data_IF_652143537929
#
_entry.id   IF_652143537929
#
_cell.length_a   1.000
_cell.length_b   1.000
_cell.length_c   1.000
_cell.angle_alpha   90.00
_cell.angle_beta   90.00
_cell.angle_gamma   90.00
#
_symmetry.space_group_name_H-M   'P 1'
#
loop_
_entity.id
_entity.type
_entity.pdbx_description
1 polymer ?
#
# COMPACT_ATOMS: atom_id res chain seq x y z
N UNK A 1 16.22 -31.10 47.12
CA UNK A 1 16.71 -29.60 47.52
C UNK A 1 17.54 -29.06 46.01
N UNK A 2 16.83 -28.91 44.79
CA UNK A 2 17.20 -28.73 43.58
C UNK A 2 17.17 -27.37 43.03
N UNK A 3 17.96 -26.54 42.91
CA UNK A 3 18.07 -25.12 42.81
C UNK A 3 17.43 -25.29 41.67
N UNK A 4 16.47 -24.18 41.00
CA UNK A 4 16.19 -23.55 39.83
C UNK A 4 17.00 -22.50 39.41
N UNK A 5 18.47 -22.85 38.54
CA UNK A 5 18.77 -21.68 38.40
C UNK A 5 17.87 -20.74 37.19
N UNK A 6 17.61 -19.62 37.17
CA UNK A 6 16.52 -18.90 36.58
C UNK A 6 17.58 -17.73 35.69
N UNK A 7 17.81 -17.98 34.77
CA UNK A 7 18.63 -17.15 33.69
C UNK A 7 17.86 -16.00 33.36
N UNK A 8 18.51 -15.19 33.75
CA UNK A 8 17.70 -13.78 33.69
C UNK A 8 18.36 -13.04 32.07
N UNK A 9 17.26 -12.95 31.68
CA UNK A 9 17.46 -12.41 30.31
C UNK A 9 18.57 -10.96 30.70
N UNK A 10 19.66 -10.48 30.33
CA UNK A 10 20.23 -9.09 30.63
C UNK A 10 19.69 -8.69 29.13
N UNK A 11 18.57 -7.69 29.17
CA UNK A 11 18.40 -6.48 28.29
C UNK A 11 19.62 -5.82 28.53
N UNK A 12 20.47 -5.43 27.64
CA UNK A 12 21.53 -4.32 27.30
C UNK A 12 20.12 -3.00 27.53
N UNK A 13 20.57 -1.94 28.26
CA UNK A 13 20.27 -0.67 28.00
C UNK A 13 20.46 0.08 26.79
N UNK A 14 19.37 0.21 26.31
CA UNK A 14 19.24 0.64 24.44
C UNK A 14 20.39 2.17 24.93
N UNK A 15 21.30 2.48 24.47
CA UNK A 15 21.85 3.62 24.08
C UNK A 15 21.36 4.68 23.54
N UNK A 16 21.05 5.94 24.97
CA UNK A 16 19.63 6.78 24.10
C UNK A 16 20.40 7.38 23.17
N UNK A 17 21.59 7.72 22.95
CA UNK A 17 22.15 8.41 21.54
C UNK A 17 21.76 7.41 20.45
N UNK A 18 21.88 5.95 20.46
CA UNK A 18 21.86 5.07 19.09
C UNK A 18 20.54 5.56 18.44
N UNK A 19 20.49 6.18 17.26
CA UNK A 19 19.34 5.94 16.56
C UNK A 19 18.79 4.78 16.28
N UNK A 20 17.49 4.40 16.24
CA UNK A 20 16.86 3.46 15.89
C UNK A 20 17.24 2.55 14.31
N UNK A 21 17.54 1.35 14.49
CA UNK A 21 17.76 0.38 12.95
C UNK A 21 19.51 1.39 12.24
N UNK A 22 20.30 1.89 12.74
CA UNK A 22 21.06 1.93 12.55
C UNK A 22 22.33 0.76 12.41
N UNK A 23 22.09 0.12 13.47
CA UNK A 23 22.62 -1.21 13.33
C UNK A 23 22.11 -2.59 12.18
N UNK A 24 21.14 -2.39 11.43
CA UNK A 24 20.72 -3.13 10.56
C UNK A 24 20.91 -1.92 8.79
N UNK A 25 21.61 -0.75 9.43
CA UNK A 25 22.32 0.22 8.21
C UNK A 25 20.70 0.67 7.47
N UNK A 26 19.77 0.74 8.29
CA UNK A 26 18.44 1.25 7.68
C UNK A 26 18.02 2.95 8.97
N UNK A 27 17.57 3.93 8.02
CA UNK A 27 17.22 5.06 8.74
C UNK A 27 15.36 4.46 9.43
N UNK A 28 14.85 3.74 9.35
CA UNK A 28 13.56 3.20 10.20
C UNK A 28 13.21 1.63 9.23
N UNK A 29 12.40 1.22 10.53
CA UNK A 29 12.00 0.26 10.25
C UNK A 29 11.28 -0.10 8.93
N UNK A 30 11.60 -0.80 7.56
CA UNK A 30 11.06 -0.50 6.35
C UNK A 30 9.24 -0.75 6.10
N UNK A 31 8.87 -1.88 6.95
CA UNK A 31 7.39 -1.80 7.27
C UNK A 31 6.80 -1.65 7.83
N UNK A 32 7.25 -0.28 8.64
CA UNK A 32 6.19 1.12 9.57
C UNK A 32 5.22 1.57 8.28
N UNK A 33 4.66 2.19 9.10
CA UNK A 33 3.43 3.21 7.73
C UNK A 33 4.78 4.35 7.57
N UNK A 34 4.01 4.21 6.50
CA UNK A 34 4.80 5.75 5.36
C UNK A 34 3.97 6.44 5.36
N UNK A 35 4.33 7.72 5.25
CA UNK A 35 3.65 9.19 4.94
C UNK A 35 2.83 8.98 3.31
N UNK A 36 2.11 9.63 3.04
CA UNK A 36 1.20 9.22 1.65
C UNK A 36 2.31 9.50 0.25
N UNK A 37 3.37 10.43 0.56
CA UNK A 37 3.96 10.50 -0.22
C UNK A 37 4.96 9.69 -0.67
N UNK A 38 5.31 8.73 0.06
CA UNK A 38 6.37 7.73 -0.11
C UNK A 38 5.43 6.58 -0.86
N UNK A 39 3.99 6.31 -0.09
CA UNK A 39 3.46 5.46 -0.63
C UNK A 39 3.31 5.44 -2.23
N UNK A 40 3.11 6.36 -2.44
CA UNK A 40 3.16 6.47 -4.14
C UNK A 40 4.41 5.85 -4.80
N UNK A 41 6.07 6.60 -4.10
CA UNK A 41 7.17 6.15 -4.68
C UNK A 41 7.54 4.80 -4.78
N UNK A 42 6.43 4.03 -4.21
CA UNK A 42 7.09 2.73 -3.78
C UNK A 42 5.77 1.43 -4.07
N UNK A 43 4.89 2.08 -5.22
CA UNK A 43 3.98 1.32 -5.78
C UNK A 43 4.71 0.21 -6.53
N UNK A 44 4.31 -0.61 -6.53
CA UNK A 44 4.80 -1.78 -7.84
C UNK A 44 3.54 -2.06 -8.46
N UNK A 45 3.09 -1.08 -9.27
CA UNK A 45 1.99 -1.62 -10.61
C UNK A 45 2.17 -0.86 -11.95
N UNK A 46 2.05 -1.97 -12.80
CA UNK A 46 1.83 -1.58 -14.34
C UNK A 46 0.95 -0.34 -14.86
N UNK A 47 0.95 1.12 -14.97
CA UNK A 47 0.60 1.98 -14.82
C UNK A 47 -0.05 2.81 -16.36
N UNK A 48 0.86 1.78 -17.21
CA UNK A 48 0.97 1.91 -18.48
C UNK A 48 -0.82 1.72 -19.36
N UNK A 49 -1.19 0.45 -18.62
CA UNK A 49 -2.35 0.14 -19.56
C UNK A 49 -3.98 0.51 -18.52
N UNK A 50 -2.96 0.92 -17.71
CA UNK A 50 -4.55 1.74 -17.24
C UNK A 50 -4.40 3.83 -17.49
N UNK A 51 -2.99 4.35 -17.72
CA UNK A 51 -3.29 5.53 -18.22
C UNK A 51 -4.06 5.36 -19.64
N UNK A 52 -3.33 4.42 -20.44
CA UNK A 52 -4.26 4.31 -21.85
C UNK A 52 -5.76 4.35 -21.82
N UNK A 53 -6.20 3.70 -21.00
CA UNK A 53 -7.86 3.48 -20.81
C UNK A 53 -8.38 4.99 -19.86
N UNK A 54 -7.54 5.71 -18.98
CA UNK A 54 -8.30 6.89 -18.76
C UNK A 54 -7.68 7.93 -19.41
N UNK A 55 -6.88 7.56 -21.22
CA UNK A 55 -7.02 8.85 -21.97
C UNK A 55 -8.38 9.10 -22.83
N UNK A 56 -9.27 7.94 -22.41
CA UNK A 56 -10.57 7.93 -22.99
C UNK A 56 -11.63 8.89 -22.60
N UNK A 57 -12.65 9.45 -23.09
CA UNK A 57 -13.48 10.37 -22.83
C UNK A 57 -14.28 9.44 -22.08
N UNK A 58 -15.00 9.68 -21.09
CA UNK A 58 -16.03 9.96 -20.13
C UNK A 58 -15.06 8.31 -19.09
N UNK A 59 -13.64 8.10 -18.76
CA UNK A 59 -13.29 6.63 -18.55
C UNK A 59 -13.28 7.06 -17.05
N UNK A 60 -13.48 5.25 -16.58
CA UNK A 60 -13.90 5.49 -14.97
C UNK A 60 -12.85 3.95 -15.07
N UNK A 61 -11.71 4.20 -14.44
CA UNK A 61 -10.89 2.96 -13.47
C UNK A 61 -11.15 2.82 -12.34
N UNK A 62 -11.68 1.46 -11.93
CA UNK A 62 -12.39 0.95 -10.81
C UNK A 62 -11.26 0.21 -10.19
N UNK A 63 -11.04 0.11 -9.16
CA UNK A 63 -9.94 -0.60 -7.97
C UNK A 63 -10.84 -1.49 -7.08
N UNK A 64 -11.40 -2.65 -7.10
CA UNK A 64 -11.92 -3.46 -6.18
C UNK A 64 -11.25 -4.06 -5.45
N UNK A 65 -11.40 -4.08 -4.16
CA UNK A 65 -10.42 -5.31 -3.29
C UNK A 65 -10.73 -4.57 -1.70
N UNK A 66 -10.72 -5.86 -0.82
CA UNK A 66 -10.34 -6.07 0.80
C UNK A 66 -9.62 -4.74 1.19
N UNK A 67 -9.82 -4.23 2.59
CA UNK A 67 -8.91 -3.80 3.17
C UNK A 67 -7.74 -4.50 3.11
N UNK A 68 -6.85 -3.63 3.15
CA UNK A 68 -5.27 -4.13 2.58
C UNK A 68 -4.54 -4.36 1.55
N UNK A 69 -5.19 -4.15 0.81
CA UNK A 69 -4.87 -4.75 -0.85
C UNK A 69 -4.27 -3.81 -1.46
N UNK A 70 -3.79 -2.81 -0.93
CA UNK A 70 -3.03 -1.65 -1.83
C UNK A 70 -3.88 -0.71 -2.68
N UNK A 71 -5.25 -0.88 -2.41
CA UNK A 71 -5.91 0.22 -3.66
C UNK A 71 -5.40 1.47 -3.25
N UNK A 72 -5.30 2.08 -1.67
CA UNK A 72 -4.70 3.58 -1.82
C UNK A 72 -3.59 3.58 -2.48
N UNK A 73 -2.83 2.81 -2.58
CA UNK A 73 -1.43 2.58 -2.78
C UNK A 73 -1.32 2.94 -4.18
N UNK A 74 -2.23 1.92 -5.11
CA UNK A 74 -2.38 2.08 -6.53
C UNK A 74 -3.15 3.95 -6.91
N UNK A 75 -4.07 4.06 -5.82
CA UNK A 75 -4.81 5.64 -6.20
C UNK A 75 -3.64 6.45 -6.22
N UNK A 76 -3.06 6.61 -5.48
CA UNK A 76 -1.70 7.55 -4.91
C UNK A 76 -0.84 7.43 -6.30
N UNK A 77 0.03 6.75 -6.63
CA UNK A 77 0.62 6.19 -7.98
C UNK A 77 -0.15 6.61 -9.28
N UNK A 78 -1.17 6.56 -9.40
CA UNK A 78 -2.13 7.12 -10.02
C UNK A 78 -1.97 8.36 -10.45
N UNK A 79 -2.37 8.99 -9.12
CA UNK A 79 -2.42 10.55 -8.98
C UNK A 79 -1.03 11.30 -9.48
N UNK A 80 -0.12 10.86 -9.24
CA UNK A 80 1.43 11.14 -9.51
C UNK A 80 1.96 11.19 -10.89
N UNK A 81 0.86 10.06 -11.86
CA UNK A 81 1.05 10.36 -13.27
C UNK A 81 0.76 11.98 -13.76
N UNK A 82 -0.06 12.34 -13.24
CA UNK A 82 -1.31 13.59 -13.56
C UNK A 82 -1.02 14.68 -12.93
N UNK A 83 -1.15 16.22 -13.39
CA UNK A 83 -0.42 17.18 -13.10
C UNK A 83 -1.92 17.76 -12.19
N UNK A 84 -2.66 17.62 -12.82
CA UNK A 84 -4.11 18.33 -12.59
C UNK A 84 -5.26 17.43 -11.72
N UNK A 85 -4.86 16.02 -11.06
CA UNK A 85 -5.62 15.33 -10.67
C UNK A 85 -5.80 15.78 -8.84
N UNK A 86 -6.32 15.33 -8.65
CA UNK A 86 -7.72 15.86 -7.30
C UNK A 86 -7.72 14.87 -6.51
N UNK A 87 -7.43 14.30 -5.25
CA UNK A 87 -7.44 13.08 -4.52
C UNK A 87 -8.09 13.53 -3.70
N UNK A 88 -9.04 12.27 -3.31
CA UNK A 88 -9.97 12.62 -2.00
C UNK A 88 -10.47 11.18 -1.19
N UNK A 89 -10.20 11.09 -0.12
CA UNK A 89 -10.44 9.89 1.00
C UNK A 89 -11.45 10.39 1.94
N UNK A 90 -12.71 9.50 1.61
CA UNK A 90 -13.84 9.80 2.45
C UNK A 90 -13.63 8.85 3.82
N UNK A 91 -13.14 9.18 4.95
CA UNK A 91 -13.29 8.61 6.12
C UNK A 91 -14.83 8.07 6.63
N UNK A 92 -14.65 7.03 7.54
CA UNK A 92 -15.94 6.79 8.03
C UNK A 92 -16.43 7.62 8.72
N UNK A 93 -18.37 8.35 8.83
CA UNK A 93 -18.80 9.31 8.96
C UNK A 93 -18.20 10.71 8.80
N UNK A 94 -17.43 10.97 7.54
CA UNK A 94 -17.29 12.37 7.20
C UNK A 94 -17.23 12.54 5.54
N UNK A 95 -17.52 13.52 5.74
CA UNK A 95 -18.05 14.48 4.35
C UNK A 95 -17.26 14.90 3.46
N UNK A 96 -15.37 15.09 3.39
CA UNK A 96 -15.04 15.99 2.91
C UNK A 96 -15.35 16.87 1.82
N UNK A 97 -15.40 18.08 1.38
CA UNK A 97 -15.21 18.51 0.33
C UNK A 97 -14.10 18.09 -0.97
N UNK A 98 -15.08 18.26 -2.16
CA UNK A 98 -14.51 17.34 -3.01
C UNK A 98 -13.96 18.21 -4.30
N UNK A 99 -12.91 18.54 -4.03
CA UNK A 99 -12.16 19.56 -5.15
C UNK A 99 -12.18 19.48 -7.26
N UNK A 100 -12.05 20.35 -7.61
CA UNK A 100 -12.07 19.78 -8.64
C UNK A 100 -10.58 19.30 -9.34
N UNK A 101 -10.98 18.30 -10.35
CA UNK A 101 -9.70 17.97 -10.86
C UNK A 101 -9.73 16.61 -12.08
N UNK A 102 -8.57 16.99 -12.60
CA UNK A 102 -8.92 15.55 -13.80
C UNK A 102 -7.81 14.95 -13.92
N UNK A 103 -7.94 14.05 -13.56
CA UNK A 103 -8.78 12.73 -13.15
C UNK A 103 -8.98 13.40 -11.73
N UNK A 104 -10.63 12.90 -11.45
CA UNK A 104 -10.82 13.07 -10.38
C UNK A 104 -10.87 11.70 -9.66
N UNK A 105 -9.98 11.32 -8.51
CA UNK A 105 -9.82 10.37 -7.45
C UNK A 105 -10.16 10.36 -6.19
N UNK A 106 -11.45 9.16 -6.24
CA UNK A 106 -12.39 9.10 -4.89
C UNK A 106 -11.86 8.00 -4.32
N UNK A 107 -11.31 7.75 -3.10
CA UNK A 107 -10.62 6.70 -2.59
C UNK A 107 -12.19 6.31 -1.47
N UNK A 108 -12.74 5.07 -1.15
CA UNK A 108 -13.92 4.39 -0.36
C UNK A 108 -14.99 5.32 -0.99
N UNK A 109 -15.21 5.17 -2.24
CA UNK A 109 -16.13 5.83 -2.77
C UNK A 109 -17.20 4.98 -2.71
N UNK A 110 -17.78 3.67 -1.89
CA UNK A 110 -18.93 3.26 -1.08
C UNK A 110 -19.48 4.29 -0.04
N UNK A 111 -18.28 5.32 0.76
CA UNK A 111 -19.18 5.63 1.61
C UNK A 111 -19.34 7.02 1.17
N UNK A 112 -19.15 7.35 -0.53
CA UNK A 112 -20.31 8.41 -0.58
C UNK A 112 -21.78 8.25 -0.27
N UNK A 113 -22.51 9.26 -0.10
CA UNK A 113 -23.81 9.05 -0.20
C UNK A 113 -24.30 9.03 -1.85
N UNK A 114 -25.39 8.28 -2.10
CA UNK A 114 -25.91 8.16 -3.16
C UNK A 114 -26.16 9.12 -4.37
N UNK A 115 -26.78 9.86 -3.81
CA UNK A 115 -27.16 11.38 -4.26
C UNK A 115 -25.60 11.97 -4.75
N UNK A 116 -24.65 12.37 -3.88
CA UNK A 116 -23.56 12.85 -3.99
C UNK A 116 -22.60 12.26 -5.14
N UNK A 117 -22.42 10.88 -4.83
CA UNK A 117 -22.01 10.04 -5.42
C UNK A 117 -22.78 9.95 -6.81
N UNK A 118 -23.84 9.88 -7.33
CA UNK A 118 -24.51 10.66 -8.32
C UNK A 118 -24.00 11.66 -9.30
N UNK A 119 -23.94 12.62 -8.28
CA UNK A 119 -23.37 14.05 -9.16
C UNK A 119 -21.31 13.78 -9.67
N UNK A 120 -21.10 13.31 -8.40
CA UNK A 120 -19.95 13.19 -9.00
C UNK A 120 -19.33 12.32 -10.06
N UNK A 121 -20.27 11.31 -10.35
CA UNK A 121 -19.95 9.77 -11.70
C UNK A 121 -20.78 10.82 -12.75
N UNK A 122 -21.62 12.07 -12.55
CA UNK A 122 -21.85 12.51 -13.98
C UNK A 122 -20.86 13.31 -14.62
N UNK A 123 -19.62 14.21 -13.34
CA UNK A 123 -18.72 14.69 -13.64
C UNK A 123 -18.26 14.56 -15.39
N UNK A 124 -17.38 15.60 -16.53
CA UNK A 124 -17.02 15.14 -17.60
C UNK A 124 -15.90 15.27 -17.35
N UNK A 125 -15.08 14.78 -16.45
CA UNK A 125 -13.75 14.26 -16.12
C UNK A 125 -13.51 12.51 -16.24
N UNK A 126 -12.63 12.06 -16.20
CA UNK A 126 -12.10 10.79 -16.11
C UNK A 126 -12.12 10.58 -14.06
N UNK A 127 -13.02 9.52 -14.39
CA UNK A 127 -12.76 9.07 -12.38
C UNK A 127 -12.14 8.04 -11.87
N UNK A 128 -11.28 7.99 -10.82
CA UNK A 128 -10.18 6.91 -10.39
C UNK A 128 -11.39 6.52 -8.94
N UNK A 129 -11.35 5.52 -9.15
CA UNK A 129 -12.16 5.02 -8.16
C UNK A 129 -11.70 4.03 -6.68
N UNK A 130 -11.64 3.75 -5.77
CA UNK A 130 -10.87 2.75 -4.63
C UNK A 130 -12.25 2.68 -4.06
N UNK A 131 -12.69 1.31 -4.28
CA UNK A 131 -14.18 1.19 -3.46
C UNK A 131 -13.84 -0.66 -3.26
N UNK A 132 -14.98 -1.18 -2.23
CA UNK A 132 -15.27 -2.36 -2.05
C UNK A 132 -16.62 -2.60 -2.68
N UNK A 133 -17.33 -1.79 -3.43
CA UNK A 133 -18.35 -2.37 -3.88
C UNK A 133 -18.23 -1.87 -5.65
N UNK A 134 -18.94 -3.36 -6.28
CA UNK A 134 -18.72 -2.51 -8.13
C UNK A 134 -19.99 -1.76 -8.05
N UNK A 135 -19.45 -0.57 -9.07
CA UNK A 135 -20.36 0.46 -9.24
C UNK A 135 -20.49 0.13 -11.35
N UNK A 136 -19.80 -1.14 -11.93
CA UNK A 136 -19.99 -1.07 -13.50
C UNK A 136 -21.48 -0.85 -13.82
N UNK A 137 -22.45 -1.88 -13.43
CA UNK A 137 -23.61 -1.14 -13.86
C UNK A 137 -24.19 0.03 -13.56
N UNK A 138 -23.90 0.58 -12.37
CA UNK A 138 -24.38 2.25 -12.69
C UNK A 138 -23.44 2.80 -13.37
N UNK A 139 -22.72 3.05 -13.50
CA UNK A 139 -21.33 3.98 -14.24
C UNK A 139 -21.57 3.46 -16.11
N UNK A 140 -21.79 2.09 -16.39
CA UNK A 140 -22.14 2.30 -17.48
C UNK A 140 -23.73 2.45 -17.79
N UNK A 141 -24.40 2.60 -17.17
CA UNK A 141 -25.84 3.40 -17.23
C UNK A 141 -25.95 4.87 -17.52
N UNK A 142 -24.49 4.91 -16.93
CA UNK A 142 -24.76 6.91 -16.96
C UNK A 142 -23.41 7.05 -18.36
N UNK A 143 -23.37 6.44 -19.25
CA UNK A 143 -22.59 6.70 -20.23
C UNK A 143 -21.09 6.34 -19.49
N UNK A 144 -20.65 5.67 -19.13
CA UNK A 144 -19.35 5.96 -18.85
C UNK A 144 -18.45 4.89 -19.30
N UNK A 145 -17.27 4.85 -20.10
CA UNK A 145 -16.65 3.50 -20.48
C UNK A 145 -15.53 3.26 -18.81
N UNK A 146 -16.09 1.90 -18.27
CA UNK A 146 -15.92 1.15 -17.00
C UNK A 146 -14.24 0.11 -17.38
N UNK A 147 -13.21 0.43 -16.57
CA UNK A 147 -12.85 -0.50 -16.53
C UNK A 147 -12.24 -0.78 -15.27
N UNK A 148 -12.46 -2.13 -14.33
CA UNK A 148 -12.04 -2.48 -13.61
C UNK A 148 -11.10 -3.77 -13.29
N UNK A 149 -10.07 -3.09 -12.14
CA UNK A 149 -9.42 -4.04 -11.77
C UNK A 149 -9.40 -4.49 -10.17
N UNK A 150 -8.87 -5.71 -9.69
CA UNK A 150 -9.27 -6.05 -9.01
C UNK A 150 -7.80 -5.48 -8.39
N UNK A 151 -7.40 -5.23 -6.90
CA UNK A 151 -6.52 -4.94 -5.65
C UNK A 151 -6.39 -5.79 -5.31
N UNK A 152 -5.26 -6.62 -5.53
CA UNK A 152 -5.06 -7.68 -4.56
C UNK A 152 -5.20 -9.38 -5.03
N UNK A 153 -5.66 -9.45 -6.19
CA UNK A 153 -6.01 -10.62 -7.01
C UNK A 153 -4.97 -11.85 -7.63
N UNK A 154 -3.59 -10.31 -7.43
CA UNK A 154 -2.50 -11.10 -8.10
C UNK A 154 -1.10 -10.65 -7.47
N UNK A 155 -1.03 -10.29 -6.06
CA UNK A 155 0.24 -10.55 -5.45
C UNK A 155 0.90 -12.14 -5.22
N UNK A 156 1.47 -12.02 -6.45
CA UNK A 156 2.34 -13.20 -6.54
C UNK A 156 3.38 -13.04 -5.51
N UNK A 157 4.42 -14.10 -5.89
CA UNK A 157 5.84 -14.30 -4.93
C UNK A 157 6.89 -13.07 -5.79
N UNK A 158 6.87 -13.07 -7.17
CA UNK A 158 7.59 -11.63 -7.54
C UNK A 158 7.36 -10.25 -7.24
N UNK A 159 5.81 -10.01 -7.04
CA UNK A 159 5.63 -8.84 -6.80
C UNK A 159 5.53 -8.30 -5.19
N UNK A 160 5.08 -9.90 -4.65
CA UNK A 160 5.62 -9.15 -3.54
C UNK A 160 7.23 -9.31 -3.25
N UNK A 161 8.05 -10.31 -3.34
CA UNK A 161 9.55 -9.77 -3.41
C UNK A 161 10.09 -8.37 -4.00
N UNK A 162 9.59 -7.85 -4.77
CA UNK A 162 9.91 -6.45 -5.23
C UNK A 162 9.27 -5.62 -4.73
N UNK A 163 7.93 -5.30 -3.65
CA UNK A 163 8.04 -4.60 -2.73
C UNK A 163 8.25 -4.73 -1.62
N UNK A 164 8.66 -6.11 -0.86
CA UNK A 164 9.82 -5.88 0.26
C UNK A 164 10.86 -5.76 -0.24
N UNK A 165 11.65 -5.87 -1.38
CA UNK A 165 13.27 -4.88 -1.64
C UNK A 165 13.13 -3.57 -2.02
N UNK A 166 12.07 -3.36 -2.49
CA UNK A 166 12.23 -1.52 -2.50
C UNK A 166 11.67 -0.95 -1.29
N UNK A 167 11.08 -1.85 -0.12
CA UNK A 167 11.02 -0.85 1.42
C UNK A 167 12.18 -1.06 1.30
N UNK A 168 12.86 -1.98 1.63
CA UNK A 168 14.29 -2.14 2.63
C UNK A 168 15.13 -1.44 2.24
N UNK A 169 14.81 -1.38 0.64
CA UNK A 169 16.60 -0.10 -0.24
C UNK A 169 16.00 1.29 0.02
N UNK A 170 14.60 1.69 -0.05
CA UNK A 170 14.00 3.06 0.80
C UNK A 170 14.28 3.42 1.62
N UNK A 171 14.91 1.98 2.94
CA UNK A 171 14.69 2.95 4.30
C UNK A 171 16.66 2.60 4.29
N UNK A 172 17.17 2.21 3.25
CA UNK A 172 18.63 2.05 3.28
C UNK A 172 19.32 3.50 4.17
N UNK A 173 20.26 3.33 4.62
CA UNK A 173 20.95 4.14 5.11
C UNK A 173 22.79 4.57 4.54
N UNK A 174 23.12 3.46 3.94
CA UNK A 174 24.60 4.11 3.22
C UNK A 174 24.31 2.47 2.85
N UNK A 175 25.76 3.02 1.79
CA UNK A 175 26.14 1.77 1.01
C UNK A 175 26.59 0.53 2.01
N UNK A 176 26.43 -0.55 1.89
CA UNK A 176 26.75 -1.39 2.81
C UNK A 176 25.49 -2.42 2.60
N UNK A 177 25.61 -3.98 3.69
CA UNK A 177 24.51 -5.10 4.26
C UNK A 177 23.25 -4.30 4.74
N UNK A 178 22.25 -4.51 4.44
CA UNK A 178 20.87 -4.79 4.73
C UNK A 178 20.14 -5.92 5.44
N UNK A 179 19.45 -6.25 6.29
CA UNK A 179 18.50 -7.50 5.73
C UNK A 179 17.90 -7.66 4.58
N UNK A 180 18.03 -9.26 3.98
CA UNK A 180 17.10 -9.51 2.83
C UNK A 180 16.01 -10.66 3.37
N UNK A 181 14.98 -10.33 2.63
CA UNK A 181 13.97 -11.42 3.04
C UNK A 181 14.11 -12.40 1.84
N UNK A 182 14.14 -13.76 1.77
CA UNK A 182 14.74 -15.04 0.80
C UNK A 182 12.77 -15.05 0.18
N UNK A 183 13.39 -15.65 -0.56
CA UNK A 183 12.42 -15.97 -1.06
C UNK A 183 10.93 -17.42 -0.58
N UNK A 184 11.96 -17.92 0.26
CA UNK A 184 11.43 -19.01 0.85
C UNK A 184 10.35 -17.74 1.75
N UNK A 185 10.95 -17.31 2.55
CA UNK A 185 10.36 -16.73 3.76
C UNK A 185 9.30 -15.95 2.96
N UNK A 186 9.21 -15.53 1.92
CA UNK A 186 8.10 -14.68 0.94
C UNK A 186 7.18 -15.66 0.37
N UNK A 187 7.20 -16.79 0.14
CA UNK A 187 6.34 -18.17 0.27
C UNK A 187 5.68 -18.54 1.27
N UNK A 188 6.29 -18.54 2.47
CA UNK A 188 5.64 -18.59 3.72
C UNK A 188 4.87 -17.45 4.19
N UNK A 189 5.29 -16.19 4.31
CA UNK A 189 4.23 -14.90 4.11
C UNK A 189 2.71 -15.12 2.89
N UNK A 190 3.10 -15.26 2.19
CA UNK A 190 1.88 -15.72 1.07
C UNK A 190 0.88 -16.52 1.70
N UNK A 191 1.62 -17.88 2.08
CA UNK A 191 0.38 -19.39 2.53
C UNK A 191 0.23 -18.63 3.91
N UNK A 192 0.52 -17.82 4.90
CA UNK A 192 -0.04 -17.22 6.28
C UNK A 192 -0.76 -16.65 6.19
N UNK A 193 -0.45 -15.22 5.04
CA UNK A 193 -1.49 -14.11 4.75
C UNK A 193 -2.55 -13.70 3.44
N UNK A 194 -1.90 -14.78 2.77
CA UNK A 194 -2.75 -14.33 1.21
C UNK A 194 -1.80 -13.26 0.58
N UNK A 195 -3.15 -12.52 -0.02
CA UNK A 195 -3.04 -11.17 -0.67
C UNK A 195 -2.93 -9.88 0.57
N UNK A 196 -3.36 -10.36 1.58
CA UNK A 196 -3.29 -9.50 2.44
C UNK A 196 -1.53 -8.56 2.91
N UNK A 197 -1.24 -7.53 2.05
CA UNK A 197 -0.16 -6.57 1.86
C UNK A 197 -0.06 -6.26 3.36
N UNK A 198 -1.04 -5.49 4.06
CA UNK A 198 -0.96 -5.26 5.31
C UNK A 198 -0.83 -5.88 6.66
N UNK A 199 -0.88 -7.01 6.76
CA UNK A 199 -1.10 -8.32 6.86
C UNK A 199 0.48 -8.32 7.02
N UNK A 200 1.37 -8.89 5.77
CA UNK A 200 2.04 -8.70 5.87
C UNK A 200 3.35 -8.38 6.25
N UNK A 201 3.03 -7.13 5.55
CA UNK A 201 3.93 -5.84 6.40
C UNK A 201 3.96 -5.86 7.94
N UNK A 202 2.80 -5.88 8.30
CA UNK A 202 2.80 -6.17 10.30
C UNK A 202 3.73 -6.94 10.46
N UNK A 203 3.55 -8.28 9.72
CA UNK A 203 4.51 -9.32 10.21
C UNK A 203 5.95 -9.09 9.77
N UNK A 204 6.27 -8.72 8.79
CA UNK A 204 7.75 -7.80 8.53
C UNK A 204 8.71 -6.79 9.32
N UNK A 205 7.68 -5.98 10.02
CA UNK A 205 7.80 -4.93 10.93
C UNK A 205 7.81 -5.47 12.12
N UNK A 206 7.13 -6.75 12.51
CA UNK A 206 7.89 -7.18 13.95
C UNK A 206 8.78 -7.96 13.40
N UNK A 207 9.10 -8.55 12.93
CA UNK A 207 10.45 -9.30 12.81
C UNK A 207 11.43 -8.41 12.87
N UNK A 208 11.74 -7.57 11.83
CA UNK A 208 12.61 -6.33 11.73
C UNK A 208 12.52 -5.47 13.33
N UNK A 209 12.00 -5.37 14.05
CA UNK A 209 12.17 -5.10 14.88
C UNK A 209 12.75 -5.55 16.00
N UNK A 210 13.21 -6.90 15.76
CA UNK A 210 14.21 -8.05 16.74
C UNK A 210 15.57 -8.27 16.30
N UNK A 211 15.90 -7.63 14.67
CA UNK A 211 16.92 -7.70 14.17
C UNK A 211 18.31 -7.58 15.41
N UNK A 212 19.38 -8.15 15.40
CA UNK A 212 20.22 -7.28 16.09
C UNK A 212 21.15 -6.78 15.19
N UNK A 213 21.20 -7.33 13.53
CA UNK A 213 21.97 -7.49 12.84
C UNK A 213 22.04 -7.49 11.03
N UNK A 214 22.35 -6.82 9.84
CA UNK A 214 21.98 -6.92 8.89
C UNK A 214 22.30 -8.87 8.40
N UNK A 215 21.02 -9.53 8.15
CA UNK A 215 21.18 -10.88 8.10
C UNK A 215 20.12 -11.19 7.10
N UNK A 216 19.91 -12.72 6.91
CA UNK A 216 18.60 -13.09 6.04
C UNK A 216 17.68 -13.30 7.01
N UNK A 217 16.36 -13.01 6.53
CA UNK A 217 15.07 -12.47 7.59
C UNK A 217 14.30 -14.15 7.40
N UNK A 218 14.06 -15.08 8.47
CA UNK A 218 13.84 -16.13 8.33
C UNK A 218 12.48 -15.99 9.11
N UNK A 219 11.63 -16.89 9.20
CA UNK A 219 10.07 -16.80 9.69
C UNK A 219 9.75 -18.37 10.60
#
# INVERSE_FOLDING_TARGET
MVQLLTTASTQRPANPLTLPFVHLNLHFNPFGELPLKYRAKLAVIDTTPLLEHLARPRAVLQLIGEKGHGKTTHLLALKDCFSAASYVHFPEGKRPPVPEGNPLILDEAQRIPWWQRRQLFQRPVPLILGTHRDFTRQLQRMGRDVKTVQAGDKTDRQQLDKIVRQRIEFARRDPGPVPTVPLATIDQLLDQHGDDIRAIEGHLYDLFQHLERPCHVEM
#
